data_IF_751827053687
#
_entry.id   IF_751827053687
#
_cell.length_a   1.000
_cell.length_b   1.000
_cell.length_c   1.000
_cell.angle_alpha   90.00
_cell.angle_beta   90.00
_cell.angle_gamma   90.00
#
_symmetry.space_group_name_H-M   'P 1'
#
loop_
_entity.id
_entity.type
_entity.pdbx_description
1 polymer ?
#
# COMPACT_ATOMS: atom_id res chain seq x y z
N UNK A 1 -9.18 -10.17 -7.24
CA UNK A 1 -8.03 -9.18 -7.43
C UNK A 1 -7.30 -10.14 -7.01
N UNK A 2 -5.62 -9.84 -7.44
CA UNK A 2 -5.05 -10.71 -7.78
C UNK A 2 -3.35 -9.70 -7.16
N UNK A 3 -3.09 -10.88 -5.74
CA UNK A 3 -2.04 -10.22 -4.92
C UNK A 3 -0.36 -10.83 -6.07
N UNK A 4 0.02 -9.96 -6.32
CA UNK A 4 1.50 -9.92 -6.71
C UNK A 4 2.90 -10.01 -5.99
N UNK A 5 3.00 -9.12 -4.99
CA UNK A 5 3.70 -9.26 -4.17
C UNK A 5 3.40 -9.16 -2.41
N UNK A 6 4.01 -9.69 -1.49
CA UNK A 6 3.31 -9.20 0.04
C UNK A 6 4.90 -9.12 0.64
N UNK A 7 4.89 -8.21 1.50
CA UNK A 7 6.03 -7.64 2.39
C UNK A 7 5.13 -7.42 3.54
N UNK A 8 6.23 -8.11 4.65
CA UNK A 8 5.81 -7.65 6.00
C UNK A 8 6.96 -7.55 6.86
N UNK A 9 6.81 -6.73 8.14
CA UNK A 9 7.39 -6.90 9.16
C UNK A 9 6.22 -6.63 10.59
N UNK A 10 7.03 -6.01 11.79
CA UNK A 10 6.63 -5.95 12.93
C UNK A 10 5.99 -4.51 12.90
N UNK A 11 6.18 -3.56 12.10
CA UNK A 11 5.70 -2.11 11.55
C UNK A 11 4.41 -2.30 9.79
N UNK A 12 5.42 -2.89 9.43
CA UNK A 12 4.02 -2.29 7.80
C UNK A 12 3.95 -3.60 7.67
N UNK A 13 2.62 -3.93 7.05
CA UNK A 13 2.55 -4.68 5.63
C UNK A 13 2.40 -3.79 4.28
N UNK A 14 2.94 -4.18 3.27
CA UNK A 14 2.68 -3.70 2.24
C UNK A 14 2.43 -4.78 0.95
N UNK A 15 1.72 -4.28 0.02
CA UNK A 15 1.36 -5.22 -0.65
C UNK A 15 1.28 -4.11 -2.15
N UNK A 16 1.39 -5.43 -3.01
CA UNK A 16 1.20 -4.81 -4.10
C UNK A 16 -0.14 -6.14 -5.54
N UNK A 17 -0.65 -5.39 -6.07
CA UNK A 17 -1.76 -6.20 -6.64
C UNK A 17 -2.26 -5.34 -7.81
N UNK A 18 -2.63 -6.49 -8.31
CA UNK A 18 -3.72 -5.89 -9.85
C UNK A 18 -5.31 -5.74 -9.11
N UNK A 19 -5.66 -4.75 -9.40
CA UNK A 19 -6.96 -4.70 -9.39
C UNK A 19 -7.55 -3.53 -10.17
N UNK A 20 -9.07 -3.82 -10.80
CA UNK A 20 -9.71 -3.18 -12.14
C UNK A 20 -8.53 -3.01 -13.17
N UNK A 21 -7.90 -3.98 -12.98
CA UNK A 21 -6.78 -3.95 -14.45
C UNK A 21 -6.01 -2.78 -14.30
N UNK A 22 -5.87 -2.38 -13.22
CA UNK A 22 -4.11 -1.12 -12.62
C UNK A 22 -3.89 -2.41 -11.72
N UNK A 23 -2.59 -1.42 -12.06
CA UNK A 23 -1.64 -2.04 -10.17
C UNK A 23 -1.52 -1.36 -9.18
N UNK A 24 -1.74 -1.16 -7.94
CA UNK A 24 -2.11 -0.98 -6.69
C UNK A 24 -0.85 -1.72 -5.85
N UNK A 25 -0.65 -0.65 -5.01
CA UNK A 25 0.48 -0.45 -3.82
C UNK A 25 -0.85 -0.14 -2.61
N UNK A 26 -1.17 -0.94 -1.31
CA UNK A 26 -1.36 -0.84 -0.51
C UNK A 26 -0.29 -1.27 0.54
N UNK A 27 -0.18 -0.09 1.63
CA UNK A 27 0.70 0.23 2.34
C UNK A 27 -0.41 0.13 4.09
N UNK A 28 0.36 -0.97 5.41
CA UNK A 28 -0.56 -0.94 6.66
C UNK A 28 0.89 -0.38 7.51
N UNK A 29 0.75 0.96 8.19
CA UNK A 29 1.64 1.51 9.29
C UNK A 29 0.83 0.61 10.18
N UNK A 30 1.17 -0.21 11.39
CA UNK A 30 0.93 -0.96 12.48
C UNK A 30 1.36 0.15 13.71
N UNK A 31 2.16 0.87 13.46
CA UNK A 31 2.77 1.81 14.52
C UNK A 31 1.86 2.90 14.45
N UNK A 32 1.73 4.04 13.58
CA UNK A 32 0.62 5.22 13.00
C UNK A 32 -0.92 4.70 13.10
N UNK A 33 -1.19 3.38 12.88
CA UNK A 33 -2.79 3.33 12.91
C UNK A 33 -3.11 3.67 11.43
N UNK A 34 -2.34 3.70 10.18
CA UNK A 34 -2.76 4.26 9.23
C UNK A 34 -2.46 3.59 8.09
N UNK A 35 -3.18 3.67 7.35
CA UNK A 35 -3.25 3.06 5.60
C UNK A 35 -3.30 3.50 5.05
N UNK A 36 -2.80 3.46 3.47
CA UNK A 36 -2.57 3.68 2.15
C UNK A 36 -2.77 2.93 1.16
N UNK A 37 -3.65 3.57 0.06
CA UNK A 37 -3.77 2.81 -1.04
C UNK A 37 -3.33 4.32 -2.66
N UNK A 38 -2.94 3.24 -3.42
CA UNK A 38 -2.33 4.41 -4.19
C UNK A 38 -2.14 3.58 -5.68
N UNK A 39 -1.90 3.84 -6.64
CA UNK A 39 -1.84 3.46 -8.27
C UNK A 39 -0.71 3.13 -8.33
N UNK A 40 0.41 2.98 -8.63
CA UNK A 40 1.71 2.63 -9.10
C UNK A 40 1.82 3.00 -10.07
N UNK A 41 2.96 4.30 -10.29
CA UNK A 41 3.44 4.86 -11.95
C UNK A 41 4.40 3.45 -11.97
N UNK A 42 4.60 3.33 -13.34
CA UNK A 42 5.04 2.86 -13.97
C UNK A 42 6.52 1.97 -13.99
N UNK A 43 6.94 3.12 -13.01
CA UNK A 43 8.58 2.67 -12.74
C UNK A 43 8.85 2.68 -11.19
N UNK A 44 7.66 2.16 -10.52
CA UNK A 44 8.08 1.77 -9.30
C UNK A 44 8.62 0.34 -8.82
N UNK A 45 9.35 0.11 -8.37
CA UNK A 45 10.34 -1.00 -8.15
C UNK A 45 9.71 -1.55 -6.32
N UNK A 46 8.73 -2.23 -6.04
CA UNK A 46 8.32 -2.35 -4.84
C UNK A 46 9.56 -3.51 -4.05
N UNK A 47 9.82 -4.03 -4.21
CA UNK A 47 11.09 -5.21 -4.01
C UNK A 47 12.17 -4.10 -3.36
N UNK A 48 12.86 -3.40 -4.06
CA UNK A 48 13.81 -2.26 -4.33
C UNK A 48 13.65 -1.30 -2.73
N UNK A 49 12.31 -1.04 -3.03
CA UNK A 49 11.66 -0.28 -1.70
C UNK A 49 12.20 -0.69 -0.35
N UNK A 50 11.47 -1.83 -0.35
CA UNK A 50 11.18 -2.47 0.85
C UNK A 50 12.49 -2.91 1.41
N UNK A 51 13.63 -3.43 -0.11
CA UNK A 51 14.65 -3.58 0.46
C UNK A 51 16.21 -2.71 0.97
N UNK A 52 15.79 -1.77 0.84
CA UNK A 52 16.28 -0.27 1.17
C UNK A 52 16.15 -0.03 2.59
N UNK A 53 14.63 -0.24 2.48
CA UNK A 53 14.13 0.02 3.99
C UNK A 53 14.48 -0.31 5.09
N UNK A 54 14.72 -1.91 4.60
CA UNK A 54 15.20 -3.08 5.69
C UNK A 54 16.56 -2.72 6.06
N UNK A 55 17.38 -2.17 4.92
CA UNK A 55 18.68 -2.03 5.46
C UNK A 55 19.47 -0.47 6.08
N UNK A 56 17.94 0.15 6.25
CA UNK A 56 18.02 1.60 6.85
C UNK A 56 18.50 2.93 6.38
N UNK A 57 18.54 2.58 5.32
CA UNK A 57 19.50 3.88 3.92
C UNK A 57 18.33 4.97 4.34
N UNK A 58 18.28 5.59 5.37
CA UNK A 58 17.17 6.55 5.69
C UNK A 58 16.40 6.88 4.93
N UNK A 59 15.39 5.80 4.73
CA UNK A 59 14.34 5.94 3.62
C UNK A 59 13.30 6.07 4.34
N UNK A 60 12.51 6.66 4.11
CA UNK A 60 10.60 6.88 5.04
C UNK A 60 10.05 6.04 4.12
N UNK A 61 9.89 4.68 4.00
CA UNK A 61 9.12 4.18 2.92
C UNK A 61 7.88 4.46 2.88
N UNK A 62 6.93 5.18 3.77
CA UNK A 62 5.54 5.40 3.31
C UNK A 62 6.05 6.94 2.55
N UNK A 63 6.81 7.70 2.28
CA UNK A 63 6.74 9.26 2.07
C UNK A 63 7.40 8.51 0.80
N UNK A 64 8.67 7.79 0.46
CA UNK A 64 8.64 7.28 -0.89
C UNK A 64 7.61 6.55 -1.43
N UNK A 65 6.66 5.89 -0.90
CA UNK A 65 5.59 5.40 -1.94
C UNK A 65 4.77 6.66 -1.99
N UNK A 66 4.60 7.50 -1.11
CA UNK A 66 2.98 8.35 -1.52
C UNK A 66 3.68 9.24 -2.37
N UNK A 67 5.22 9.70 -2.85
CA UNK A 67 5.84 10.63 -4.25
C UNK A 67 5.85 9.53 -5.10
N UNK A 68 5.61 8.43 -5.52
CA UNK A 68 5.54 7.36 -6.24
C UNK A 68 4.34 7.13 -7.02
N UNK A 69 2.90 6.99 -6.19
CA UNK A 69 1.67 6.99 -6.26
C UNK A 69 1.04 8.18 -6.72
N UNK A 70 0.25 7.80 -8.02
CA UNK A 70 -0.83 8.24 -8.36
C UNK A 70 -2.46 7.91 -7.90
N UNK A 71 -3.34 8.30 -7.86
CA UNK A 71 -4.50 8.31 -7.65
C UNK A 71 -4.46 8.06 -6.04
N UNK A 72 -4.34 8.46 -5.27
CA UNK A 72 -4.33 8.14 -3.78
C UNK A 72 -5.52 8.30 -2.63
N UNK A 73 -5.58 7.23 -2.09
CA UNK A 73 -6.28 7.56 -0.42
C UNK A 73 -5.37 7.51 0.74
N UNK A 74 -5.62 7.69 1.78
CA UNK A 74 -5.09 7.63 2.85
C UNK A 74 -5.83 7.72 3.74
N UNK A 75 -5.62 7.07 5.47
CA UNK A 75 -6.65 7.07 6.26
C UNK A 75 -5.72 6.25 7.40
N UNK A 76 -6.39 7.73 8.34
CA UNK A 76 -5.53 7.36 9.53
C UNK A 76 -6.67 7.87 10.68
N UNK A 77 -7.05 7.25 11.55
CA UNK A 77 -8.31 7.48 12.46
C UNK A 77 -9.42 7.43 11.63
N UNK A 78 -10.12 8.85 12.23
CA UNK A 78 -11.16 9.29 11.61
C UNK A 78 -10.61 10.05 10.40
N UNK A 79 -9.67 10.49 10.07
CA UNK A 79 -9.21 11.37 9.25
C UNK A 79 -8.82 10.86 7.46
N UNK A 80 -9.16 11.43 6.47
CA UNK A 80 -8.93 10.53 5.13
C UNK A 80 -8.45 11.63 4.25
N UNK A 81 -7.58 11.47 3.19
CA UNK A 81 -7.26 12.30 2.70
C UNK A 81 -7.29 11.15 1.38
N UNK A 82 -8.32 11.62 0.48
CA UNK A 82 -8.54 11.26 -1.10
C UNK A 82 -8.21 12.25 -2.27
N UNK A 83 -7.14 11.62 -3.34
CA UNK A 83 -6.86 12.12 -4.43
C UNK A 83 -7.08 11.34 -5.66
N UNK A 84 -8.28 11.31 -6.37
CA UNK A 84 -8.24 10.12 -7.55
C UNK A 84 -9.42 8.75 -7.24
N UNK A 85 -8.59 8.24 -5.71
CA UNK A 85 -8.99 6.80 -5.10
C UNK A 85 -10.31 7.63 -3.78
N UNK A 86 -11.02 6.58 -3.64
CA UNK A 86 -11.62 7.38 -2.27
C UNK A 86 -11.89 6.52 -0.87
N UNK A 87 -11.93 6.68 -0.34
CA UNK A 87 -11.98 5.84 1.32
C UNK A 87 -13.05 4.52 0.97
N UNK A 88 -14.09 4.38 0.05
CA UNK A 88 -14.69 3.14 -0.26
C UNK A 88 -14.47 2.27 -1.12
N UNK A 89 -13.12 2.59 -1.90
CA UNK A 89 -12.27 2.03 -2.73
C UNK A 89 -11.05 1.03 -1.93
N UNK A 90 -10.65 1.97 -0.80
CA UNK A 90 -9.77 1.39 0.17
C UNK A 90 -10.30 0.05 1.28
N UNK A 91 -11.77 0.73 1.35
CA UNK A 91 -11.95 -0.29 2.30
C UNK A 91 -12.87 -1.61 1.22
N UNK A 92 -13.20 -1.37 -0.04
CA UNK A 92 -13.17 -2.17 -0.86
C UNK A 92 -12.12 -3.37 -0.94
N UNK A 93 -10.84 -2.67 -1.30
CA UNK A 93 -9.84 -3.36 -1.40
C UNK A 93 -9.05 -4.10 -0.59
N UNK A 94 -9.11 -3.53 1.16
CA UNK A 94 -9.01 -4.20 2.08
C UNK A 94 -10.23 -5.60 2.44
N UNK A 95 -10.83 -5.33 2.31
CA UNK A 95 -12.10 -6.49 2.23
C UNK A 95 -11.62 -7.74 1.59
N UNK A 96 -11.28 -7.18 -0.03
CA UNK A 96 -10.68 -8.20 -1.07
C UNK A 96 -9.35 -8.77 -0.23
N UNK A 97 -8.25 -8.07 0.40
CA UNK A 97 -7.04 -8.58 0.33
C UNK A 97 -7.28 -9.42 1.59
N UNK A 98 -8.66 -9.11 2.78
CA UNK A 98 -8.26 -10.15 3.53
C UNK A 98 -8.94 -11.10 3.19
N UNK A 99 -9.77 -11.95 2.59
CA UNK A 99 -10.31 -13.06 1.80
C UNK A 99 -9.00 -13.45 0.76
N UNK A 100 -8.18 -13.00 0.00
CA UNK A 100 -7.25 -13.54 -0.53
C UNK A 100 -5.57 -14.01 0.20
N UNK A 101 -5.80 -13.50 1.77
CA UNK A 101 -4.67 -14.06 2.45
C UNK A 101 -5.85 -15.23 3.66
N UNK A 102 -6.49 -15.27 3.74
CA UNK A 102 -7.34 -16.75 4.18
C UNK A 102 -7.00 -17.50 3.82
N UNK A 103 -7.03 -17.88 2.30
CA UNK A 103 -6.64 -19.14 1.55
C UNK A 103 -5.36 -19.81 1.65
N UNK A 104 -4.50 -19.00 2.14
CA UNK A 104 -3.03 -19.15 2.08
C UNK A 104 -2.54 -19.84 3.74
#
# INVERSE_FOLDING_TARGET
MRVLRKFRNGRFLLVEAEWKGERFIYLKDKKQGSVSLGKAKSELNLEREWESYLKGENSCLPCTLLLNLTDKVVAAGELSYEDGLTLKELETFETLLSREVEDG
#
